data_IF_289504655169
#
_entry.id   IF_289504655169
#
_cell.length_a   1.000
_cell.length_b   1.000
_cell.length_c   1.000
_cell.angle_alpha   90.00
_cell.angle_beta   90.00
_cell.angle_gamma   90.00
#
_symmetry.space_group_name_H-M   'P 1'
#
loop_
_entity.id
_entity.type
_entity.pdbx_description
1 polymer ?
#
# COMPACT_ATOMS: atom_id res chain seq x y z
N UNK A 1 20.96 -2.44 3.79
CA UNK A 1 20.94 -2.49 5.70
C UNK A 1 19.62 -3.48 5.93
N UNK A 2 20.34 -4.12 6.96
CA UNK A 2 19.12 -5.07 7.29
C UNK A 2 18.01 -4.44 7.67
N UNK A 3 16.29 -5.39 7.67
CA UNK A 3 15.48 -5.01 7.70
C UNK A 3 14.67 -5.44 8.84
N UNK A 4 14.52 -4.46 9.70
CA UNK A 4 14.04 -5.01 10.67
C UNK A 4 12.80 -5.65 10.58
N UNK A 5 12.38 -7.24 11.76
CA UNK A 5 11.10 -7.94 11.40
C UNK A 5 9.84 -6.85 12.28
N UNK A 6 9.23 -7.42 12.34
CA UNK A 6 7.50 -6.83 12.63
C UNK A 6 7.74 -6.21 14.45
N UNK A 7 8.30 -7.43 14.60
CA UNK A 7 8.74 -7.69 16.56
C UNK A 7 9.76 -6.80 16.98
N UNK A 8 10.29 -6.41 16.00
CA UNK A 8 11.63 -5.58 16.22
C UNK A 8 11.13 -4.03 15.99
N UNK A 9 10.85 -4.23 14.69
CA UNK A 9 9.67 -2.51 14.94
C UNK A 9 8.75 -2.21 15.89
N UNK A 10 8.19 -2.91 16.51
CA UNK A 10 7.06 -3.04 17.58
C UNK A 10 8.10 -2.11 18.82
N UNK A 11 9.29 -3.07 18.61
CA UNK A 11 10.04 -3.03 20.38
C UNK A 11 10.70 -1.46 20.01
N UNK A 12 11.09 -1.27 18.87
CA UNK A 12 11.39 0.29 18.90
C UNK A 12 10.46 1.29 19.12
N UNK A 13 9.41 0.96 18.48
CA UNK A 13 8.42 2.48 18.62
C UNK A 13 7.88 2.00 20.48
N UNK A 14 7.84 1.04 21.00
CA UNK A 14 7.42 0.78 22.22
C UNK A 14 9.22 1.44 22.69
N UNK A 15 9.86 1.64 22.53
CA UNK A 15 11.42 2.40 23.69
C UNK A 15 10.97 3.71 22.98
N UNK A 16 10.66 4.55 21.68
CA UNK A 16 10.34 5.85 21.57
C UNK A 16 9.45 6.03 22.30
N UNK A 17 8.10 5.15 22.96
CA UNK A 17 7.28 5.61 23.42
C UNK A 17 7.62 5.65 25.22
N UNK A 18 8.39 5.05 25.25
CA UNK A 18 9.02 5.07 27.09
C UNK A 18 10.33 6.33 26.87
N UNK A 19 10.20 7.34 25.39
CA UNK A 19 10.93 8.51 25.70
C UNK A 19 12.48 8.53 25.48
N UNK A 20 13.08 7.09 24.69
CA UNK A 20 14.17 7.46 24.73
C UNK A 20 14.09 7.90 22.72
N UNK A 21 15.53 8.52 22.98
CA UNK A 21 16.03 9.22 21.41
C UNK A 21 15.69 8.26 20.52
N UNK A 22 15.47 8.74 19.15
CA UNK A 22 15.64 7.92 17.48
C UNK A 22 17.34 7.37 17.74
N UNK A 23 18.11 8.26 18.12
CA UNK A 23 19.44 7.99 17.89
C UNK A 23 19.71 6.80 19.17
N UNK A 24 19.35 6.89 20.31
CA UNK A 24 19.92 5.48 20.92
C UNK A 24 19.09 4.41 20.78
N UNK A 25 17.64 4.72 20.23
CA UNK A 25 17.25 3.36 19.31
C UNK A 25 18.00 2.77 18.36
N UNK A 26 18.40 3.17 17.56
CA UNK A 26 19.26 3.34 16.24
C UNK A 26 20.52 2.51 17.10
N UNK A 27 21.29 2.57 17.92
CA UNK A 27 22.36 2.10 18.70
C UNK A 27 22.20 1.00 18.86
N UNK A 28 20.87 0.96 19.70
CA UNK A 28 20.43 -0.42 20.46
C UNK A 28 20.05 -1.27 19.69
N UNK A 29 19.48 -1.27 18.64
CA UNK A 29 18.30 -1.96 17.45
C UNK A 29 20.07 -2.20 16.46
N UNK A 30 21.00 -1.60 16.13
CA UNK A 30 22.18 -1.93 15.12
C UNK A 30 21.70 -1.44 13.78
N UNK A 31 21.25 -0.39 13.58
CA UNK A 31 20.11 0.17 12.13
C UNK A 31 20.56 1.39 12.47
N UNK A 32 20.26 1.97 10.98
CA UNK A 32 20.81 3.56 11.11
C UNK A 32 19.28 4.20 10.90
N UNK A 33 19.78 5.32 11.90
CA UNK A 33 18.51 6.63 12.82
C UNK A 33 17.59 6.63 11.50
N UNK A 34 18.08 6.78 10.23
CA UNK A 34 16.83 6.82 8.94
C UNK A 34 15.79 5.99 8.99
N UNK A 35 16.13 4.32 9.53
CA UNK A 35 15.53 3.71 9.76
C UNK A 35 14.25 4.03 10.49
N UNK A 36 14.98 4.48 11.97
CA UNK A 36 13.72 4.91 12.74
C UNK A 36 13.46 5.52 12.46
N UNK A 37 13.26 6.84 11.94
CA UNK A 37 12.47 8.08 11.68
C UNK A 37 11.59 7.72 10.54
N UNK A 38 11.74 6.84 9.58
CA UNK A 38 11.22 6.50 8.34
C UNK A 38 9.85 5.32 9.28
N UNK A 39 10.01 4.93 9.93
CA UNK A 39 9.47 4.16 10.91
C UNK A 39 8.43 4.91 11.99
N UNK A 40 8.61 5.94 12.52
CA UNK A 40 7.96 6.91 12.86
C UNK A 40 6.75 7.43 12.58
N UNK A 41 7.75 7.97 11.22
CA UNK A 41 6.83 8.46 9.96
C UNK A 41 5.90 7.93 9.53
N UNK A 42 5.97 6.71 9.28
CA UNK A 42 4.94 5.45 8.79
C UNK A 42 4.14 5.29 9.46
N UNK A 43 4.26 4.94 10.51
CA UNK A 43 3.50 4.75 11.79
C UNK A 43 1.98 5.89 12.35
N UNK A 44 2.81 7.30 11.71
CA UNK A 44 2.10 8.70 12.19
C UNK A 44 0.92 8.43 10.75
N UNK A 45 1.55 7.55 9.68
CA UNK A 45 0.39 8.27 8.18
C UNK A 45 -0.20 6.83 8.36
N UNK A 46 0.13 5.75 8.79
CA UNK A 46 -0.77 4.49 8.20
C UNK A 46 -1.25 3.38 9.42
N UNK A 47 -1.10 4.76 10.88
CA UNK A 47 -1.30 3.84 12.20
C UNK A 47 -0.63 2.51 12.20
N UNK A 48 0.23 1.87 11.33
CA UNK A 48 0.46 0.54 11.91
C UNK A 48 2.14 0.40 11.14
N UNK A 49 2.40 -0.55 12.10
CA UNK A 49 3.58 -0.99 12.17
C UNK A 49 4.16 -2.14 11.17
N UNK A 50 2.94 -2.93 10.37
CA UNK A 50 2.93 -3.60 9.70
C UNK A 50 3.58 -3.12 7.88
N UNK A 51 3.97 -4.21 7.17
CA UNK A 51 4.38 -3.98 5.81
C UNK A 51 2.99 -3.19 4.54
N UNK A 52 2.88 -2.23 4.48
CA UNK A 52 2.17 -1.58 3.69
C UNK A 52 2.25 -2.26 2.13
N UNK A 53 1.09 -2.77 1.24
CA UNK A 53 0.91 -2.92 -0.22
C UNK A 53 1.77 -2.18 -0.76
N UNK A 54 2.86 -2.81 -1.68
CA UNK A 54 3.41 -2.10 -2.45
C UNK A 54 2.39 -0.99 -3.30
N UNK A 55 2.66 0.34 -3.54
CA UNK A 55 1.99 0.81 -4.67
C UNK A 55 2.16 0.68 -6.07
N UNK A 56 1.98 -0.25 -6.46
CA UNK A 56 1.56 -0.49 -7.90
C UNK A 56 1.39 0.29 -9.22
N UNK A 57 1.63 0.31 -10.18
CA UNK A 57 0.78 0.96 -11.10
C UNK A 57 -0.60 0.83 -10.88
N UNK A 58 -1.24 1.70 -11.14
CA UNK A 58 -2.70 2.37 -11.23
C UNK A 58 -3.07 1.56 -12.40
N UNK A 59 -4.20 0.80 -11.74
CA UNK A 59 -5.22 0.40 -12.83
C UNK A 59 -5.75 0.87 -13.91
N UNK A 60 -5.48 0.52 -15.39
CA UNK A 60 -5.72 0.78 -16.29
C UNK A 60 -7.67 0.85 -16.73
N UNK A 61 -8.23 0.29 -16.02
CA UNK A 61 -9.59 0.09 -15.89
C UNK A 61 -10.30 0.57 -14.86
N UNK A 62 -11.40 0.99 -14.30
CA UNK A 62 -12.07 1.63 -13.27
C UNK A 62 -12.57 0.15 -12.90
N UNK A 63 -13.19 0.11 -11.63
CA UNK A 63 -13.91 -0.76 -11.30
C UNK A 63 -15.19 -1.04 -11.87
N UNK A 64 -15.92 0.17 -12.27
CA UNK A 64 -16.95 0.04 -13.30
C UNK A 64 -16.85 -0.75 -14.55
N UNK A 65 -15.42 0.05 -15.51
CA UNK A 65 -15.36 -1.24 -16.33
C UNK A 65 -14.68 -2.49 -16.59
N UNK A 66 -14.30 -3.35 -14.94
CA UNK A 66 -13.70 -4.03 -14.52
C UNK A 66 -15.86 -5.21 -14.51
N UNK A 67 -16.29 -4.77 -13.97
CA UNK A 67 -17.87 -5.36 -14.05
C UNK A 67 -18.43 -5.18 -14.68
N UNK A 68 -18.04 -4.26 -15.82
CA UNK A 68 -19.10 -4.41 -17.04
C UNK A 68 -17.72 -5.60 -17.91
N UNK A 69 -17.00 -5.35 -18.16
CA UNK A 69 -16.65 -6.51 -18.82
C UNK A 69 -16.35 -7.83 -18.30
N UNK A 70 -16.93 -8.53 -17.38
CA UNK A 70 -16.69 -9.62 -16.35
C UNK A 70 -18.25 -10.16 -16.67
N UNK A 71 -19.15 -9.22 -16.40
CA UNK A 71 -20.50 -9.01 -17.14
C UNK A 71 -20.99 -9.29 -18.38
N UNK A 72 -20.15 -9.08 -19.15
CA UNK A 72 -20.53 -9.22 -20.79
C UNK A 72 -19.72 -10.71 -21.03
N UNK A 73 -18.93 -10.88 -20.27
CA UNK A 73 -17.97 -11.99 -20.67
C UNK A 73 -18.90 -13.33 -20.13
N UNK A 74 -19.78 -13.54 -19.19
CA UNK A 74 -20.65 -13.97 -18.34
C UNK A 74 -21.90 -14.34 -19.37
N UNK A 75 -22.51 -13.33 -19.81
CA UNK A 75 -23.49 -13.24 -20.13
C UNK A 75 -23.68 -13.88 -22.30
N UNK A 76 -22.43 -13.57 -22.78
CA UNK A 76 -22.02 -13.86 -23.71
C UNK A 76 -20.44 -14.34 -23.96
N UNK A 77 -19.96 -15.82 -23.89
CA UNK A 77 -18.50 -15.87 -23.43
C UNK A 77 -17.83 -15.16 -24.50
N UNK A 78 -18.41 -15.77 -25.82
CA UNK A 78 -17.31 -15.58 -27.09
C UNK A 78 -17.48 -14.04 -27.53
N UNK A 79 -18.11 -12.85 -26.95
CA UNK A 79 -18.12 -11.76 -27.23
C UNK A 79 -16.53 -11.16 -27.38
N UNK A 80 -16.62 -10.42 -28.72
CA UNK A 80 -15.24 -9.97 -29.06
C UNK A 80 -14.87 -8.69 -27.64
N UNK A 81 -13.48 -8.91 -27.27
CA UNK A 81 -13.04 -7.49 -26.59
C UNK A 81 -13.29 -6.38 -27.13
N UNK A 82 -13.55 -5.86 -28.35
CA UNK A 82 -13.39 -4.83 -28.49
C UNK A 82 -14.86 -4.03 -28.59
N UNK A 83 -16.24 -4.98 -28.30
CA UNK A 83 -16.99 -4.74 -27.72
C UNK A 83 -17.44 -4.81 -26.18
N UNK A 84 -16.95 -5.40 -25.37
CA UNK A 84 -16.59 -5.15 -24.03
C UNK A 84 -16.19 -4.72 -23.47
N UNK A 85 -15.36 -3.32 -23.95
CA UNK A 85 -14.63 -1.87 -23.62
C UNK A 85 -15.35 -0.75 -24.17
N UNK A 86 -16.53 -1.04 -24.82
CA UNK A 86 -16.91 0.47 -25.30
C UNK A 86 -18.78 0.48 -24.46
N UNK A 87 -19.10 1.50 -24.30
CA UNK A 87 -19.69 2.88 -24.42
C UNK A 87 -19.31 4.27 -24.32
N UNK A 88 -19.62 4.81 -24.57
CA UNK A 88 -19.24 6.37 -25.06
C UNK A 88 -19.45 7.06 -23.98
N UNK A 89 -19.45 6.65 -22.45
CA UNK A 89 -20.15 7.74 -21.47
C UNK A 89 -19.51 7.62 -20.74
N UNK A 90 -18.03 7.73 -20.77
CA UNK A 90 -16.79 7.90 -19.39
C UNK A 90 -16.78 9.29 -19.08
N UNK A 91 -17.14 9.86 -19.87
CA UNK A 91 -16.71 11.65 -20.02
C UNK A 91 -17.05 12.64 -19.32
N UNK A 92 -18.55 12.01 -18.60
CA UNK A 92 -19.69 13.23 -17.89
C UNK A 92 -20.01 12.21 -15.86
N UNK A 93 -19.07 12.44 -15.26
CA UNK A 93 -19.37 12.54 -13.93
C UNK A 93 -17.58 13.08 -13.14
N UNK A 94 -18.16 14.47 -13.05
CA UNK A 94 -17.33 15.42 -12.40
C UNK A 94 -18.25 16.16 -11.20
#
# INVERSE_FOLDING_TARGET
MPRLSKNERERAIGMLAAGQTAQAVSQIMNVHKSTISRLVIRLRVTGSTNDTPRSGRPSALTARQERFIVQSYSQNPFQSARKSHKPADYLKSA
#
